data_IF_299911401927
#
_entry.id   IF_299911401927
#
_cell.length_a   1.000
_cell.length_b   1.000
_cell.length_c   1.000
_cell.angle_alpha   90.00
_cell.angle_beta   90.00
_cell.angle_gamma   90.00
#
_symmetry.space_group_name_H-M   'P 1'
#
loop_
_entity.id
_entity.type
_entity.pdbx_description
1 polymer ?
#
# COMPACT_ATOMS: atom_id res chain seq x y z
N UNK A 1 2.76 6.32 13.19
CA UNK A 1 3.93 5.61 11.78
C UNK A 1 3.96 6.73 10.64
N UNK A 2 5.07 7.00 10.90
CA UNK A 2 5.69 7.77 9.39
C UNK A 2 4.97 6.90 8.17
N UNK A 3 5.22 8.05 7.02
CA UNK A 3 4.47 7.40 5.41
C UNK A 3 5.91 6.21 4.93
N UNK A 4 7.00 6.66 5.53
CA UNK A 4 7.96 5.70 5.14
C UNK A 4 7.86 4.81 5.93
N UNK A 5 7.36 4.36 6.74
CA UNK A 5 7.12 3.10 7.69
C UNK A 5 6.05 2.66 6.96
N UNK A 6 4.87 3.12 6.35
CA UNK A 6 4.12 2.29 5.83
C UNK A 6 3.80 2.07 4.31
N UNK A 7 5.09 2.85 3.58
CA UNK A 7 5.22 1.98 2.50
C UNK A 7 6.49 0.78 2.81
N UNK A 8 7.22 0.93 3.64
CA UNK A 8 8.09 -0.12 3.93
C UNK A 8 7.50 -1.68 4.54
N UNK A 9 6.28 -1.58 4.97
CA UNK A 9 4.90 -2.52 5.43
C UNK A 9 4.12 -2.61 4.19
N UNK A 10 3.94 -2.12 3.24
CA UNK A 10 3.40 -2.27 1.70
C UNK A 10 4.19 -3.39 1.60
N UNK A 11 5.90 -2.54 1.53
CA UNK A 11 6.73 -3.54 0.41
C UNK A 11 7.12 -4.92 1.09
N UNK A 12 6.78 -4.91 2.44
CA UNK A 12 7.09 -6.26 3.19
C UNK A 12 5.79 -7.22 2.71
N UNK A 13 4.31 -6.88 2.86
CA UNK A 13 3.62 -7.09 2.88
C UNK A 13 3.32 -7.76 1.04
N UNK A 14 3.63 -7.48 0.32
CA UNK A 14 3.81 -7.59 -1.14
C UNK A 14 5.05 -8.73 -1.20
N UNK A 15 6.42 -8.62 -0.71
CA UNK A 15 7.05 -9.79 -0.57
C UNK A 15 6.80 -11.04 0.33
N UNK A 16 6.18 -10.68 1.44
CA UNK A 16 5.58 -11.97 1.81
C UNK A 16 4.55 -12.82 1.58
N UNK A 17 3.66 -12.13 0.64
CA UNK A 17 2.91 -13.03 0.12
C UNK A 17 2.96 -12.94 -1.69
N UNK A 18 4.17 -12.48 -1.91
CA UNK A 18 4.71 -13.08 -3.27
C UNK A 18 3.79 -12.18 -4.29
N UNK A 19 3.21 -10.97 -4.00
CA UNK A 19 2.35 -10.08 -4.88
C UNK A 19 2.82 -9.00 -5.68
N UNK A 20 2.14 -9.18 -7.33
CA UNK A 20 2.98 -8.12 -7.61
C UNK A 20 2.11 -6.80 -7.44
N UNK A 21 2.11 -5.58 -7.63
CA UNK A 21 0.96 -4.40 -7.72
C UNK A 21 -0.05 -4.51 -7.69
N UNK A 22 0.05 -4.61 -9.09
CA UNK A 22 -1.94 -4.84 -9.38
C UNK A 22 -2.19 -5.57 -8.52
N UNK A 23 -1.74 -7.09 -7.99
CA UNK A 23 -2.80 -7.71 -7.32
C UNK A 23 -2.94 -7.38 -5.98
N UNK A 24 -1.71 -6.66 -5.25
CA UNK A 24 -2.23 -6.11 -4.20
C UNK A 24 -3.22 -4.79 -4.16
N UNK A 25 -2.97 -3.98 -5.09
CA UNK A 25 -4.02 -2.71 -5.16
C UNK A 25 -6.03 -3.03 -5.71
N UNK A 26 -5.69 -4.49 -6.42
CA UNK A 26 -7.16 -5.33 -6.63
C UNK A 26 -7.92 -5.70 -5.04
N UNK A 27 -6.45 -6.33 -4.39
CA UNK A 27 -7.09 -7.04 -2.94
C UNK A 27 -7.32 -5.39 -1.63
N UNK A 28 -6.63 -4.59 -1.74
CA UNK A 28 -7.19 -3.06 -1.30
C UNK A 28 -8.12 -2.32 -1.69
N UNK A 29 -9.08 -2.89 -3.46
CA UNK A 29 -9.76 -2.12 -3.82
C UNK A 29 -9.54 -0.60 -4.29
N UNK A 30 -8.00 -0.70 -4.46
CA UNK A 30 -7.45 1.09 -5.41
C UNK A 30 -6.73 0.81 -6.73
N UNK A 31 -7.05 1.87 -7.45
CA UNK A 31 -6.13 2.03 -8.60
C UNK A 31 -4.83 1.52 -8.64
N UNK A 32 -4.29 0.53 -9.34
CA UNK A 32 -2.62 -0.01 -9.29
C UNK A 32 -1.86 1.65 -9.54
N UNK A 33 -2.37 2.64 -10.26
CA UNK A 33 -1.73 3.90 -10.60
C UNK A 33 -1.75 4.51 -9.17
N UNK A 34 -2.47 4.70 -8.45
CA UNK A 34 -2.15 4.94 -6.84
C UNK A 34 -1.46 3.83 -6.19
N UNK A 35 -1.32 2.83 -6.25
CA UNK A 35 -0.37 2.06 -5.65
C UNK A 35 1.24 2.71 -5.84
N UNK A 36 1.49 2.61 -7.06
CA UNK A 36 2.18 3.06 -7.96
C UNK A 36 2.90 4.56 -7.68
N UNK A 37 1.82 5.24 -7.70
CA UNK A 37 2.65 6.92 -7.15
C UNK A 37 2.91 6.56 -5.65
N UNK A 38 2.34 6.03 -4.92
CA UNK A 38 2.61 6.28 -3.35
C UNK A 38 4.53 5.24 -3.55
N UNK A 39 4.66 4.22 -4.06
CA UNK A 39 6.04 3.43 -4.05
C UNK A 39 7.38 4.40 -5.05
N UNK A 40 6.23 4.84 -5.65
CA UNK A 40 7.50 5.97 -5.90
C UNK A 40 7.51 7.58 -5.20
N UNK A 41 6.93 7.49 -4.12
CA UNK A 41 6.86 8.90 -3.26
C UNK A 41 6.47 9.75 -4.11
N UNK A 42 5.61 9.77 -4.94
CA UNK A 42 5.16 10.89 -5.87
C UNK A 42 4.16 11.60 -5.43
N UNK A 43 2.93 11.16 -4.15
CA UNK A 43 1.69 11.30 -3.75
C UNK A 43 2.08 10.78 -2.18
N UNK A 44 1.35 12.10 -1.44
CA UNK A 44 1.14 10.98 -0.21
C UNK A 44 -0.65 10.15 0.37
N UNK A 45 -0.24 9.03 0.45
CA UNK A 45 -1.30 8.39 1.69
C UNK A 45 -1.96 9.32 2.35
N UNK A 46 -3.64 8.98 1.71
CA UNK A 46 -3.97 9.79 2.86
C UNK A 46 -5.19 8.65 3.72
N UNK A 47 -5.21 9.43 4.66
CA UNK A 47 -5.88 8.68 6.14
C UNK A 47 -6.87 7.89 5.87
N UNK A 48 -7.59 8.09 4.22
CA UNK A 48 -8.54 6.85 4.20
C UNK A 48 -8.00 5.48 3.85
N UNK A 49 -7.13 5.77 2.99
CA UNK A 49 -6.17 4.59 2.90
C UNK A 49 -5.34 4.09 3.67
N UNK A 50 -4.66 4.91 4.62
CA UNK A 50 -4.45 4.47 6.22
C UNK A 50 -5.22 3.45 6.54
N UNK A 51 -6.56 3.51 6.55
CA UNK A 51 -7.68 3.16 7.53
C UNK A 51 -8.03 1.59 6.48
N UNK A 52 -8.13 1.61 4.95
CA UNK A 52 -8.13 0.41 4.27
C UNK A 52 -6.92 -0.60 5.02
N UNK A 53 -5.73 -0.07 4.60
CA UNK A 53 -4.26 -0.81 5.29
C UNK A 53 -4.31 -1.03 6.65
N UNK A 54 -5.69 -0.28 7.27
CA UNK A 54 -5.35 -1.22 8.79
C UNK A 54 -6.47 -2.30 8.76
N UNK A 55 -7.41 -1.88 7.82
CA UNK A 55 -8.65 -3.44 7.86
C UNK A 55 -8.12 -4.75 7.24
N UNK A 56 -6.90 -4.53 6.24
CA UNK A 56 -6.17 -5.79 5.66
C UNK A 56 -5.05 -5.75 6.29
N UNK A 57 -4.77 -6.01 7.68
CA UNK A 57 -3.70 -6.34 8.27
C UNK A 57 -2.82 -6.00 7.76
N UNK A 58 -2.21 -4.64 7.02
CA UNK A 58 -1.16 -4.39 6.42
C UNK A 58 -0.11 -3.58 7.01
N UNK A 59 -0.44 -2.80 8.06
CA UNK A 59 -0.13 -1.74 8.56
C UNK A 59 -0.79 -1.90 10.40
#
# INVERSE_FOLDING_TARGET
MTEREILAKIEAYMAKHNLRQYELAKQIGIPESTLNRWLKKKTNISNAYCAVLKTKGII
#
